data_IF_492020493228
#
_entry.id   IF_492020493228
#
_cell.length_a   1.000
_cell.length_b   1.000
_cell.length_c   1.000
_cell.angle_alpha   90.00
_cell.angle_beta   90.00
_cell.angle_gamma   90.00
#
_symmetry.space_group_name_H-M   'P 1'
#
loop_
_entity.id
_entity.type
_entity.pdbx_description
1 polymer ?
#
# COMPACT_ATOMS: atom_id res chain seq x y z
N UNK A 1 -28.66 -11.16 29.69
CA UNK A 1 -28.18 -10.15 28.98
C UNK A 1 -26.71 -10.13 28.55
N UNK A 2 -25.76 -10.97 27.83
CA UNK A 2 -24.32 -10.60 27.39
C UNK A 2 -24.45 -9.65 26.59
N UNK A 3 -23.54 -8.71 27.14
CA UNK A 3 -22.69 -7.48 26.75
C UNK A 3 -22.01 -6.96 25.53
N UNK A 4 -22.14 -8.00 24.20
CA UNK A 4 -21.53 -8.03 23.26
C UNK A 4 -20.52 -6.63 22.73
N UNK A 5 -19.45 -6.35 23.73
CA UNK A 5 -18.81 -5.58 23.48
C UNK A 5 -18.61 -5.46 22.28
N UNK A 6 -19.24 -4.99 20.94
CA UNK A 6 -18.02 -4.52 19.83
C UNK A 6 -16.94 -4.36 19.78
N UNK A 7 -15.99 -4.83 19.79
CA UNK A 7 -14.62 -5.37 19.88
C UNK A 7 -14.52 -3.37 18.55
N UNK A 8 -14.06 -2.57 18.50
CA UNK A 8 -13.61 -1.97 17.62
C UNK A 8 -12.56 -2.27 16.43
N UNK A 9 -12.60 -2.80 15.83
CA UNK A 9 -11.42 -2.93 14.77
C UNK A 9 -10.52 -1.77 14.58
N UNK A 10 -9.22 -2.30 15.55
CA UNK A 10 -8.30 -1.29 15.45
C UNK A 10 -8.46 -0.96 14.26
N UNK A 11 -7.67 0.56 13.15
CA UNK A 11 -7.58 0.96 12.09
C UNK A 11 -5.83 0.11 11.87
N UNK A 12 -5.77 -0.69 10.80
CA UNK A 12 -5.19 -1.32 10.28
C UNK A 12 -4.64 -0.33 9.67
N UNK A 13 -2.98 -0.71 9.54
CA UNK A 13 -1.79 0.26 8.98
C UNK A 13 -1.18 -1.17 7.99
N UNK A 14 -1.82 -0.61 6.49
CA UNK A 14 -1.35 -2.16 5.34
C UNK A 14 -0.59 -1.75 4.67
N UNK A 15 1.01 -2.30 4.30
CA UNK A 15 1.50 -1.81 2.97
C UNK A 15 0.82 -3.16 1.90
N UNK A 16 0.45 -2.53 0.82
CA UNK A 16 0.20 -2.65 -0.12
C UNK A 16 0.85 -2.67 -1.49
N UNK A 17 1.81 -3.31 -1.91
CA UNK A 17 2.20 -3.17 -3.15
C UNK A 17 2.45 -4.36 -4.12
N UNK A 18 2.65 -4.35 -5.47
CA UNK A 18 2.74 -5.60 -6.10
C UNK A 18 4.18 -5.44 -6.44
N UNK A 19 5.17 -6.39 -6.81
CA UNK A 19 6.28 -6.52 -7.01
C UNK A 19 6.66 -8.13 -7.70
N UNK A 20 7.22 -7.81 -8.14
CA UNK A 20 8.74 -9.05 -9.26
C UNK A 20 8.43 -10.56 -8.05
N UNK A 21 8.97 -11.10 -8.55
CA UNK A 21 9.43 -12.65 -8.22
C UNK A 21 10.93 -11.93 -7.17
N UNK A 22 11.41 -11.54 -8.00
CA UNK A 22 12.97 -11.50 -7.43
C UNK A 22 12.52 -9.94 -6.77
N UNK A 23 11.71 -9.52 -6.07
CA UNK A 23 11.61 -8.50 -5.53
C UNK A 23 11.54 -6.58 -5.96
N UNK A 24 11.50 -6.41 -7.13
CA UNK A 24 11.33 -5.20 -7.60
C UNK A 24 10.23 -4.54 -7.77
N UNK A 25 10.07 -3.52 -6.79
CA UNK A 25 8.55 -2.89 -7.58
C UNK A 25 7.79 -2.18 -8.91
N UNK A 26 8.88 -1.47 -9.22
CA UNK A 26 9.41 -1.17 -10.92
C UNK A 26 10.76 -1.61 -11.11
N UNK A 27 10.54 -0.99 -12.47
CA UNK A 27 12.40 -0.71 -13.29
C UNK A 27 13.23 0.61 -12.61
N UNK A 28 14.13 0.62 -13.47
CA UNK A 28 15.14 1.47 -13.21
C UNK A 28 14.69 3.00 -13.74
N UNK A 29 13.32 2.94 -14.40
CA UNK A 29 12.75 4.04 -15.03
C UNK A 29 11.76 4.72 -14.44
N UNK A 30 11.23 3.72 -13.24
CA UNK A 30 9.80 3.72 -12.82
C UNK A 30 8.73 2.75 -13.96
N UNK A 31 8.78 2.10 -14.64
CA UNK A 31 8.52 1.79 -15.08
C UNK A 31 7.33 0.18 -14.64
N UNK A 32 6.51 0.20 -14.37
CA UNK A 32 5.65 -0.88 -13.37
C UNK A 32 4.60 -1.88 -14.46
N UNK A 33 4.70 -1.97 -15.62
CA UNK A 33 3.75 -2.44 -16.24
C UNK A 33 3.64 -4.12 -16.55
N UNK A 34 4.68 -4.74 -16.10
CA UNK A 34 4.97 -5.75 -16.07
C UNK A 34 4.66 -6.56 -14.60
N UNK A 35 4.95 -5.90 -13.45
CA UNK A 35 4.55 -5.94 -12.33
C UNK A 35 2.83 -5.90 -11.98
N UNK A 36 2.11 -4.90 -13.05
CA UNK A 36 0.87 -4.94 -13.22
C UNK A 36 0.60 -5.06 -14.32
N UNK A 37 0.64 -6.30 -14.74
CA UNK A 37 0.12 -6.91 -16.25
C UNK A 37 -1.19 -7.86 -15.61
N UNK A 38 -0.81 -8.56 -14.28
CA UNK A 38 -1.86 -9.28 -13.94
C UNK A 38 -3.23 -8.95 -13.68
N UNK A 39 -3.55 -6.85 -13.43
CA UNK A 39 -4.70 -6.39 -13.59
C UNK A 39 -5.38 -6.55 -14.38
N UNK A 40 -5.04 -6.87 -15.51
CA UNK A 40 -5.73 -7.18 -17.09
C UNK A 40 -5.69 -8.61 -16.96
N UNK A 41 -4.96 -9.74 -16.97
CA UNK A 41 -4.62 -10.99 -17.12
C UNK A 41 -6.10 -11.75 -16.69
N UNK A 42 -7.02 -11.34 -16.60
CA UNK A 42 -8.93 -12.03 -15.88
C UNK A 42 -10.24 -11.61 -16.84
N UNK A 43 -11.16 -12.52 -16.56
CA UNK A 43 -12.20 -12.28 -16.90
C UNK A 43 -13.05 -11.24 -16.28
N UNK A 44 -12.99 -11.41 -14.95
CA UNK A 44 -13.75 -10.34 -13.86
C UNK A 44 -13.23 -9.20 -14.22
N UNK A 45 -14.30 -8.10 -14.13
CA UNK A 45 -14.45 -6.51 -14.08
C UNK A 45 -14.31 -5.84 -13.04
N UNK A 46 -13.14 -4.87 -12.46
CA UNK A 46 -13.42 -4.62 -11.29
C UNK A 46 -13.30 -3.08 -11.82
N UNK A 47 -14.52 -2.56 -11.55
CA UNK A 47 -14.52 -0.85 -12.24
C UNK A 47 -13.56 -0.27 -10.59
N UNK A 48 -12.59 0.64 -11.14
CA UNK A 48 -11.98 1.38 -10.12
C UNK A 48 -12.06 3.04 -10.59
N UNK A 49 -12.86 3.45 -9.44
CA UNK A 49 -13.25 5.20 -9.40
C UNK A 49 -12.24 5.89 -9.11
N UNK A 50 -12.26 7.36 -8.34
CA UNK A 50 -11.51 8.34 -8.94
C UNK A 50 -11.33 9.50 -9.87
N UNK A 51 -10.59 9.94 -10.32
CA UNK A 51 -10.86 11.11 -11.13
C UNK A 51 -9.97 10.63 -12.22
N UNK A 52 -9.33 9.70 -12.05
CA UNK A 52 -8.79 8.70 -13.27
C UNK A 52 -9.61 7.06 -13.59
N UNK A 53 -10.72 7.20 -13.58
CA UNK A 53 -10.85 5.93 -13.85
C UNK A 53 -10.61 4.83 -14.71
N UNK A 54 -10.32 3.60 -14.49
CA UNK A 54 -10.13 2.30 -14.86
C UNK A 54 -11.32 1.00 -14.73
N UNK A 55 -10.63 0.24 -15.51
CA UNK A 55 -11.22 -0.88 -15.59
C UNK A 55 -10.71 -1.85 -15.73
N UNK A 56 -9.90 -2.53 -14.27
CA UNK A 56 -9.10 -3.87 -14.01
C UNK A 56 -10.10 -5.07 -14.76
N UNK A 57 -9.15 -6.03 -15.27
CA UNK A 57 -9.92 -7.44 -15.52
C UNK A 57 -8.49 -8.68 -15.21
N UNK A 58 -9.26 -8.69 -14.14
CA UNK A 58 -8.69 -10.09 -13.17
C UNK A 58 -9.26 -11.60 -12.89
N UNK A 59 -8.58 -12.21 -12.45
CA UNK A 59 -9.16 -13.77 -12.27
C UNK A 59 -10.14 -13.61 -10.92
N UNK A 60 -11.71 -14.52 -10.85
CA UNK A 60 -12.45 -14.79 -9.95
C UNK A 60 -11.35 -14.25 -8.41
N UNK A 61 -10.28 -15.52 -8.10
CA UNK A 61 -9.93 -15.11 -6.77
C UNK A 61 -8.83 -13.62 -6.48
N UNK A 62 -8.78 -13.21 -7.82
CA UNK A 62 -7.76 -11.68 -7.82
C UNK A 62 -9.14 -10.90 -7.23
N UNK A 63 -10.54 -10.97 -7.90
CA UNK A 63 -11.34 -9.76 -7.71
C UNK A 63 -11.69 -10.13 -6.74
N UNK A 64 -11.92 -11.36 -5.76
CA UNK A 64 -13.15 -11.39 -4.55
C UNK A 64 -11.48 -10.77 -3.16
N UNK A 65 -10.19 -11.22 -3.45
CA UNK A 65 -9.03 -10.41 -2.99
C UNK A 65 -9.35 -8.91 -2.84
N UNK A 66 -9.37 -8.08 -4.20
CA UNK A 66 -9.01 -6.70 -4.41
C UNK A 66 -10.38 -6.02 -3.77
N UNK A 67 -11.57 -6.77 -4.12
CA UNK A 67 -13.15 -6.73 -3.46
C UNK A 67 -13.15 -6.48 -1.92
N UNK A 68 -12.52 -7.38 -1.35
CA UNK A 68 -12.26 -7.36 0.56
C UNK A 68 -10.87 -6.33 1.04
N UNK A 69 -10.03 -6.32 0.42
CA UNK A 69 -9.14 -4.97 0.35
C UNK A 69 -9.67 -3.93 0.21
N UNK A 70 -10.36 -3.62 -0.69
CA UNK A 70 -10.68 -2.05 -1.44
C UNK A 70 -11.57 -1.70 -0.27
N UNK A 71 -12.77 -2.48 -0.19
CA UNK A 71 -13.84 -2.44 1.08
C UNK A 71 -13.39 -2.15 2.31
N UNK A 72 -11.62 -2.71 2.99
CA UNK A 72 -11.58 -2.26 4.18
C UNK A 72 -10.63 -1.23 4.09
N UNK A 73 -10.60 -0.35 3.09
CA UNK A 73 -9.29 0.42 3.03
C UNK A 73 -10.11 1.88 2.92
N UNK A 74 -10.00 2.80 4.16
CA UNK A 74 -10.43 4.28 4.18
C UNK A 74 -9.36 5.27 3.88
N UNK A 75 -8.45 5.59 3.42
CA UNK A 75 -7.17 6.30 3.01
C UNK A 75 -5.91 5.96 2.60
N UNK A 76 -5.15 6.44 1.87
CA UNK A 76 -4.20 5.91 1.43
C UNK A 76 -2.73 7.03 1.59
N UNK A 77 -1.10 6.27 1.73
CA UNK A 77 -0.19 6.67 2.22
C UNK A 77 0.65 6.39 1.45
N UNK A 78 1.24 7.46 1.01
CA UNK A 78 2.62 7.23 -0.27
C UNK A 78 3.43 8.20 0.05
N UNK A 79 4.89 8.15 -0.89
CA UNK A 79 5.91 8.74 -1.16
C UNK A 79 5.21 9.57 -2.06
N UNK A 80 6.27 10.39 -2.17
CA UNK A 80 6.27 11.62 -3.36
C UNK A 80 6.71 11.04 -4.90
N UNK A 81 7.68 9.87 -5.61
CA UNK A 81 7.81 9.36 -6.12
C UNK A 81 6.44 8.72 -7.13
N UNK A 82 5.37 7.69 -6.07
CA UNK A 82 4.41 6.82 -6.26
C UNK A 82 3.12 7.78 -6.91
N UNK A 83 3.19 9.15 -6.37
CA UNK A 83 2.20 10.30 -7.04
C UNK A 83 2.80 10.90 -8.15
N UNK A 84 3.91 10.83 -8.02
CA UNK A 84 4.73 11.70 -9.19
C UNK A 84 3.94 10.66 -10.27
N UNK A 85 4.65 9.40 -10.54
CA UNK A 85 4.56 8.39 -11.63
C UNK A 85 3.18 8.65 -11.92
N UNK A 86 2.25 8.28 -10.76
CA UNK A 86 0.80 8.48 -10.91
C UNK A 86 -0.37 9.65 -11.13
N UNK A 87 0.80 10.56 -11.50
CA UNK A 87 0.04 12.18 -12.03
C UNK A 87 -0.97 12.53 -11.04
N UNK A 88 -0.88 12.01 -9.89
CA UNK A 88 -1.52 12.68 -8.70
C UNK A 88 -3.08 11.95 -8.68
N UNK A 89 -2.87 10.87 -9.47
CA UNK A 89 -4.35 10.44 -9.69
C UNK A 89 -5.45 10.97 -10.12
N UNK A 90 -5.19 12.56 -11.13
CA UNK A 90 -5.95 13.15 -11.33
C UNK A 90 -6.35 14.60 -10.09
N UNK A 91 -6.13 14.36 -8.76
CA UNK A 91 -6.67 14.79 -8.03
C UNK A 91 -7.17 14.15 -6.80
N UNK A 92 -7.69 12.80 -7.07
CA UNK A 92 -8.64 12.37 -6.10
C UNK A 92 -8.91 10.59 -6.46
N UNK A 93 -7.56 10.08 -5.59
CA UNK A 93 -6.91 7.99 -4.91
C UNK A 93 -8.76 7.51 -5.27
N UNK A 94 -8.85 6.55 -5.72
CA UNK A 94 -10.02 6.04 -5.81
C UNK A 94 -10.15 4.95 -4.65
N UNK A 95 -9.40 4.62 -3.89
CA UNK A 95 -9.49 4.12 -2.40
C UNK A 95 -9.64 5.04 -1.54
N UNK A 96 -9.85 6.42 -1.78
CA UNK A 96 -10.12 7.07 -0.07
C UNK A 96 -8.88 8.84 -0.60
N UNK A 97 -9.43 9.19 0.32
CA UNK A 97 -8.07 10.57 0.65
C UNK A 97 -6.71 9.88 0.41
N UNK A 98 -5.92 10.75 -0.37
CA UNK A 98 -4.24 10.60 -0.43
C UNK A 98 -3.71 11.34 0.73
N UNK A 99 -2.51 10.74 1.59
CA UNK A 99 -1.64 11.35 2.18
C UNK A 99 -0.12 11.15 1.39
N UNK A 100 0.35 12.01 0.84
CA UNK A 100 2.14 12.22 0.05
C UNK A 100 2.89 12.41 0.86
N UNK A 101 4.00 11.63 1.71
CA UNK A 101 4.73 12.27 2.25
C UNK A 101 6.01 12.36 1.41
N UNK A 102 6.35 14.10 2.01
CA UNK A 102 7.47 14.63 0.66
C UNK A 102 7.87 15.41 1.74
N UNK A 103 9.25 15.83 1.45
CA UNK A 103 10.00 16.98 1.75
C UNK A 103 9.76 18.58 1.61
N UNK A 104 8.93 18.57 -0.03
CA UNK A 104 8.28 20.04 -0.65
C UNK A 104 6.92 19.32 -1.35
N UNK A 105 6.27 20.09 -1.22
CA UNK A 105 5.10 20.45 -1.61
C UNK A 105 5.48 20.37 -2.94
N UNK A 106 4.73 19.69 -4.35
CA UNK A 106 4.94 20.25 -5.72
C UNK A 106 4.25 21.36 -5.91
N UNK A 107 4.87 21.91 -6.95
CA UNK A 107 4.15 23.23 -7.69
C UNK A 107 3.13 23.04 -8.35
N UNK A 108 1.76 23.65 -7.98
CA UNK A 108 0.40 23.62 -8.57
C UNK A 108 -0.51 22.78 -7.46
N UNK A 109 0.25 22.46 -6.27
CA UNK A 109 -0.11 22.08 -5.10
C UNK A 109 -0.31 22.48 -3.68
N UNK A 110 -1.51 22.62 -3.03
CA UNK A 110 -2.29 21.31 -3.28
C UNK A 110 -3.55 22.21 -3.84
N UNK A 111 -4.83 21.18 -4.71
CA UNK A 111 -5.09 21.95 -5.66
C UNK A 111 -6.92 22.07 -5.19
N UNK A 112 -7.55 23.04 -5.24
CA UNK A 112 -8.91 22.91 -5.39
C UNK A 112 -9.44 21.51 -5.49
N UNK A 113 -10.70 21.14 -4.91
CA UNK A 113 -11.35 20.08 -4.59
C UNK A 113 -10.95 18.29 -4.90
N UNK A 114 -9.12 18.36 -4.74
CA UNK A 114 -8.47 17.10 -3.96
C UNK A 114 -8.58 16.80 -3.17
N UNK A 115 -8.71 15.30 -2.95
CA UNK A 115 -8.51 14.78 -1.51
C UNK A 115 -7.07 14.19 -1.40
N UNK A 116 -6.28 15.13 -1.99
CA UNK A 116 -4.80 14.45 -1.63
C UNK A 116 -4.05 15.40 -1.07
N UNK A 117 -3.81 15.01 -0.02
CA UNK A 117 -2.75 15.94 1.06
C UNK A 117 -1.29 15.63 1.83
N UNK A 118 -0.23 16.48 1.58
CA UNK A 118 0.76 16.44 1.89
C UNK A 118 1.59 16.89 3.14
N UNK A 119 2.36 15.90 3.65
CA UNK A 119 2.81 15.72 4.87
C UNK A 119 4.53 15.40 4.61
N UNK A 120 5.05 16.94 5.70
CA UNK A 120 6.07 16.98 5.96
C UNK A 120 7.14 16.75 6.97
N UNK A 121 6.26 16.43 7.85
CA UNK A 121 6.77 16.43 9.09
C UNK A 121 6.91 15.04 9.50
N UNK A 122 7.49 13.85 8.76
CA UNK A 122 7.50 12.62 8.77
C UNK A 122 6.77 11.63 8.72
N UNK A 123 7.15 10.55 8.92
CA UNK A 123 5.97 9.16 8.22
C UNK A 123 5.14 9.10 9.65
N UNK A 124 5.34 9.26 10.97
CA UNK A 124 4.63 9.42 12.16
C UNK A 124 3.60 9.91 11.86
N UNK A 125 3.46 11.30 11.92
CA UNK A 125 2.65 12.30 11.49
C UNK A 125 1.67 11.88 10.11
N UNK A 126 2.10 11.31 9.20
CA UNK A 126 1.76 10.50 8.03
C UNK A 126 0.63 9.89 7.84
N UNK A 127 0.55 8.93 9.02
CA UNK A 127 0.37 7.58 9.55
C UNK A 127 -0.68 7.65 10.11
N UNK A 128 -0.85 8.89 11.18
CA UNK A 128 -1.60 9.37 12.15
C UNK A 128 -2.66 10.36 11.50
N UNK A 129 -2.23 11.59 10.95
CA UNK A 129 -3.20 11.88 9.69
C UNK A 129 -4.24 10.93 8.76
N UNK A 130 -3.41 10.31 8.24
CA UNK A 130 -4.07 8.99 7.75
C UNK A 130 -5.25 7.84 8.04
N UNK A 131 -4.81 7.87 9.59
CA UNK A 131 -5.73 6.77 10.57
C UNK A 131 -7.04 7.88 10.30
N UNK A 132 -6.26 9.00 10.99
CA UNK A 132 -7.69 9.41 11.16
C UNK A 132 -8.62 10.08 10.14
N UNK A 133 -8.23 10.10 8.93
CA UNK A 133 -9.04 10.24 7.46
C UNK A 133 -9.53 9.05 7.49
N UNK A 134 -8.99 8.04 7.80
CA UNK A 134 -9.92 6.66 7.55
C UNK A 134 -11.01 6.10 7.76
N UNK A 135 -11.21 7.10 9.20
CA UNK A 135 -12.45 7.06 10.04
C UNK A 135 -12.41 5.21 10.09
N UNK A 136 -12.06 4.86 11.25
CA UNK A 136 -12.14 3.82 11.51
C UNK A 136 -11.40 2.38 10.55
N UNK A 137 -11.41 2.80 9.26
CA UNK A 137 -10.65 1.73 8.06
C UNK A 137 -9.31 1.99 8.34
N UNK A 138 -8.73 1.02 7.31
CA UNK A 138 -7.77 0.77 7.38
C UNK A 138 -6.50 2.07 6.23
N UNK A 139 -5.72 1.71 6.53
CA UNK A 139 -4.74 2.86 5.80
C UNK A 139 -3.87 1.55 4.80
N UNK A 140 -3.70 2.13 3.65
CA UNK A 140 -2.77 0.86 2.90
C UNK A 140 -1.64 2.25 2.75
N UNK A 141 -0.78 1.54 2.80
CA UNK A 141 0.67 2.56 2.53
C UNK A 141 1.25 1.66 1.26
N UNK A 142 1.65 2.75 0.38
CA UNK A 142 2.28 2.26 -1.41
C UNK A 142 3.58 3.28 -1.06
N UNK A 143 4.40 2.38 -2.32
CA UNK A 143 5.70 2.80 -2.24
C UNK A 143 7.02 2.33 -1.74
N UNK A 144 7.91 1.83 -1.97
CA UNK A 144 8.88 1.12 -1.13
C UNK A 144 9.21 1.85 -0.38
N UNK A 145 9.96 3.28 -0.59
CA UNK A 145 9.92 3.97 0.85
C UNK A 145 9.48 4.11 2.11
N UNK A 146 8.05 4.56 1.47
CA UNK A 146 7.15 4.58 2.31
C UNK A 146 6.70 3.39 3.25
N UNK A 147 6.74 2.66 2.59
CA UNK A 147 6.80 0.79 3.58
C UNK A 147 7.78 1.09 4.01
N UNK A 148 9.17 1.01 3.64
CA UNK A 148 10.34 0.62 4.34
C UNK A 148 10.25 1.81 5.72
N UNK A 149 10.00 3.01 5.55
CA UNK A 149 9.77 3.64 6.72
C UNK A 149 8.87 3.39 7.71
N UNK A 150 7.52 3.62 7.39
CA UNK A 150 6.57 2.52 8.29
C UNK A 150 7.20 1.66 8.82
N UNK A 151 7.81 0.50 8.20
CA UNK A 151 8.29 -0.92 8.65
C UNK A 151 9.24 -0.62 9.34
N UNK A 152 10.48 0.63 9.84
CA UNK A 152 11.44 0.92 10.26
C UNK A 152 10.93 1.33 11.76
N UNK A 153 9.70 2.06 11.53
CA UNK A 153 9.18 3.12 12.82
C UNK A 153 8.28 1.86 13.19
N UNK A 154 8.02 1.06 12.66
CA UNK A 154 7.10 -0.38 13.78
C UNK A 154 5.62 -0.05 13.09
N UNK A 155 5.39 1.00 12.28
CA UNK A 155 4.25 1.42 12.11
C UNK A 155 3.26 0.36 11.22
N UNK A 156 3.85 -0.68 11.08
CA UNK A 156 3.04 -1.75 9.38
C UNK A 156 2.25 -2.64 10.65
N UNK A 157 1.17 -2.62 10.60
CA UNK A 157 0.24 -4.04 11.23
C UNK A 157 0.30 -5.17 10.16
N UNK A 158 0.10 -5.17 8.94
CA UNK A 158 -0.13 -6.07 7.87
C UNK A 158 1.19 -5.79 7.11
N UNK A 159 1.29 -6.35 5.75
CA UNK A 159 2.06 -6.59 4.49
C UNK A 159 1.13 -7.83 3.28
N UNK A 160 0.70 -6.71 2.80
CA UNK A 160 0.32 -8.00 1.53
C UNK A 160 0.98 -7.47 0.22
N UNK A 161 1.83 -8.62 -0.70
CA UNK A 161 2.69 -8.26 -1.29
C UNK A 161 1.68 -9.24 -2.82
N UNK A 162 1.37 -8.58 -3.87
CA UNK A 162 1.18 -9.34 -4.99
C UNK A 162 2.57 -10.02 -5.91
N UNK A 163 3.02 -10.84 -5.84
CA UNK A 163 3.97 -11.06 -6.63
C UNK A 163 3.26 -11.86 -7.70
N UNK A 164 4.21 -11.00 -8.93
CA UNK A 164 3.78 -10.65 -10.51
C UNK A 164 4.73 -12.03 -10.46
N UNK A 165 4.17 -12.68 -11.35
CA UNK A 165 5.29 -13.81 -12.28
C UNK A 165 6.04 -13.79 -13.48
N UNK A 166 7.24 -12.74 -12.97
CA UNK A 166 7.85 -11.94 -13.47
C UNK A 166 9.22 -11.88 -12.82
N UNK A 167 10.72 -11.67 -13.17
CA UNK A 167 11.73 -11.40 -13.45
C UNK A 167 11.99 -9.63 -13.92
N UNK A 168 12.38 -8.79 -13.12
CA UNK A 168 12.61 -7.74 -13.72
C UNK A 168 14.67 -8.06 -13.71
N UNK A 169 15.26 -8.25 -12.90
CA UNK A 169 16.30 -8.48 -13.04
C UNK A 169 17.28 -7.02 -12.26
N UNK A 170 16.55 -6.16 -12.53
CA UNK A 170 17.14 -4.63 -11.53
C UNK A 170 15.80 -3.63 -11.77
N UNK A 171 15.98 -2.99 -10.74
CA UNK A 171 14.75 -1.62 -10.75
C UNK A 171 14.96 -1.67 -9.12
N UNK A 172 13.78 -0.85 -8.73
CA UNK A 172 13.61 -0.25 -7.28
C UNK A 172 12.81 -1.44 -6.41
N UNK A 173 13.85 -2.11 -5.52
CA UNK A 173 13.40 -3.22 -4.29
C UNK A 173 12.26 -2.27 -3.39
N UNK A 174 11.51 -3.49 -3.18
CA UNK A 174 10.31 -3.11 -2.21
C UNK A 174 11.20 -3.19 -0.36
N UNK A 175 12.07 -4.05 -0.50
CA UNK A 175 12.46 -4.47 0.98
C UNK A 175 14.24 -3.90 0.38
N UNK A 176 14.70 -2.66 0.79
CA UNK A 176 16.16 -2.65 0.59
C UNK A 176 16.32 -2.05 2.23
N UNK A 177 16.28 -0.46 2.51
CA UNK A 177 16.60 0.05 3.28
C UNK A 177 16.11 -0.24 4.74
N UNK A 178 16.17 -1.60 5.49
CA UNK A 178 15.38 -1.86 6.73
C UNK A 178 16.13 -1.82 7.59
N UNK A 179 15.58 -1.41 8.70
CA UNK A 179 16.72 -1.01 10.16
C UNK A 179 16.10 -2.43 11.13
N UNK A 180 16.66 -3.10 11.66
CA UNK A 180 16.63 -3.87 12.74
C UNK A 180 16.40 -5.25 12.27
N UNK A 181 16.74 -5.54 10.99
CA UNK A 181 16.79 -7.02 10.75
C UNK A 181 17.46 -8.37 12.01
N UNK A 182 17.07 -9.48 11.55
CA UNK A 182 15.87 -9.86 10.95
C UNK A 182 14.43 -9.60 11.77
N UNK A 183 13.29 -9.23 10.38
CA UNK A 183 12.00 -8.78 11.08
C UNK A 183 11.07 -10.32 10.50
N UNK A 184 10.74 -10.71 12.05
CA UNK A 184 9.71 -12.15 11.64
C UNK A 184 8.45 -11.74 11.53
N UNK A 185 7.80 -12.20 10.05
CA UNK A 185 6.00 -11.98 10.27
C UNK A 185 5.69 -13.33 10.70
N UNK A 186 4.28 -13.27 10.54
CA UNK A 186 3.46 -14.38 10.91
C UNK A 186 3.17 -15.68 9.75
N UNK A 187 1.98 -16.33 9.89
CA UNK A 187 2.13 -17.09 8.61
C UNK A 187 1.15 -16.22 7.64
N UNK A 188 1.34 -16.42 6.42
CA UNK A 188 0.67 -15.73 4.92
C UNK A 188 -0.93 -16.46 5.43
N UNK A 189 -1.51 -15.64 4.52
CA UNK A 189 -2.76 -16.36 3.76
C UNK A 189 -2.08 -15.78 2.60
N UNK A 190 -2.64 -16.89 1.62
CA UNK A 190 -1.98 -17.22 0.26
C UNK A 190 -3.30 -17.16 -0.43
N UNK A 191 -3.07 -16.56 -1.79
CA UNK A 191 -4.22 -16.55 -2.72
C UNK A 191 -3.75 -16.89 -4.24
N UNK A 192 -3.75 -17.52 -4.86
CA UNK A 192 -3.48 -17.83 -6.32
C UNK A 192 -4.22 -16.94 -7.38
N UNK A 193 -3.91 -15.92 -8.14
CA UNK A 193 -4.54 -15.33 -9.62
C UNK A 193 -3.82 -15.55 -10.25
N UNK A 194 -4.70 -15.52 -11.49
CA UNK A 194 -3.62 -15.27 -13.11
C UNK A 194 -2.77 -14.67 -12.91
N UNK A 195 -1.12 -15.05 -13.43
CA UNK A 195 0.24 -14.34 -13.42
C UNK A 195 0.50 -13.36 -12.30
N UNK A 196 0.04 -13.97 -10.83
CA UNK A 196 -0.17 -12.90 -9.63
C UNK A 196 -0.66 -14.44 -8.54
N UNK A 197 0.51 -14.23 -7.37
CA UNK A 197 0.17 -14.65 -6.02
C UNK A 197 0.15 -13.06 -4.87
N UNK A 198 -1.41 -13.60 -4.68
CA UNK A 198 -1.94 -12.40 -3.24
C UNK A 198 -0.72 -13.13 -1.88
N UNK A 199 -0.12 -12.30 -1.17
CA UNK A 199 0.47 -12.50 -0.10
C UNK A 199 0.08 -11.93 1.32
N UNK A 200 -0.64 -12.31 2.24
CA UNK A 200 -0.91 -11.51 3.28
C UNK A 200 -0.41 -11.97 4.62
N UNK A 201 0.83 -11.27 5.19
CA UNK A 201 1.50 -11.23 6.60
C UNK A 201 1.53 -10.47 7.57
N UNK A 202 0.75 -10.99 8.78
CA UNK A 202 0.63 -9.73 9.86
C UNK A 202 2.27 -9.81 10.18
N UNK A 203 2.55 -8.57 10.37
CA UNK A 203 3.32 -7.93 11.11
C UNK A 203 3.38 -8.45 12.54
N UNK A 204 4.47 -9.06 13.19
CA UNK A 204 4.51 -9.29 14.29
C UNK A 204 5.45 -8.23 15.21
N UNK A 205 4.54 -6.91 15.72
CA UNK A 205 5.35 -6.18 16.24
C UNK A 205 6.37 -6.59 17.34
N UNK A 206 7.50 -5.97 17.09
CA UNK A 206 8.53 -6.47 17.98
C UNK A 206 9.01 -5.09 19.01
N UNK A 207 8.85 -5.23 19.94
CA UNK A 207 9.32 -3.73 20.85
C UNK A 207 10.29 -3.15 20.00
N UNK A 208 10.48 -1.59 19.88
CA UNK A 208 11.20 -1.12 19.39
C UNK A 208 13.01 -1.04 20.12
N UNK A 209 13.64 -2.06 19.48
CA UNK A 209 15.10 -2.34 20.09
C UNK A 209 15.61 -1.25 20.84
N UNK A 210 15.71 -1.31 21.99
CA UNK A 210 16.23 -0.57 23.20
C UNK A 210 17.47 -0.32 22.60
N UNK A 211 18.67 0.74 22.15
CA UNK A 211 19.47 1.22 21.95
C UNK A 211 20.46 0.86 23.26
N UNK A 212 21.25 -0.71 23.43
CA UNK A 212 22.62 -0.70 24.46
C UNK A 212 21.97 -2.10 24.87
N UNK A 213 22.00 -3.13 24.77
CA UNK A 213 22.25 -4.26 25.66
C UNK A 213 23.16 -4.77 24.95
#
# INVERSE_FOLDING_TARGET
>A
MRNQTKEHAMSKVIALMSMSLDGYVADLNDGVAEVFDWYFSGDVEIPIGGSDPMTFRVSRPSAEHLHGLISELGAMLTGRRTFDVAQGWGGNHAWGPAFVLTHHIPDGWPRPDSTVHFITDGIETAVNQAKTAAAGKSVGVHGADTIQQCLNAGLLDEIHIDIAAVFLGSGIRLFDHLAGTPIVLGNPTVIQGIGVTHLRYPVRNRPPLTPGA
#
